data_IF_355400798068
#
_entry.id   IF_355400798068
#
_cell.length_a   1.000
_cell.length_b   1.000
_cell.length_c   1.000
_cell.angle_alpha   90.00
_cell.angle_beta   90.00
_cell.angle_gamma   90.00
#
_symmetry.space_group_name_H-M   'P 1'
#
loop_
_entity.id
_entity.type
_entity.pdbx_description
1 polymer ?
#
# COMPACT_ATOMS: atom_id res chain seq x y z
N UNK A 1 12.01 -22.30 11.18
CA UNK A 1 10.90 -21.94 10.37
C UNK A 1 10.60 -20.21 10.85
N UNK A 2 10.58 -19.60 10.11
CA UNK A 2 10.63 -18.28 10.33
C UNK A 2 8.48 -17.95 10.49
N UNK A 3 8.49 -17.45 11.42
CA UNK A 3 7.05 -17.31 11.84
C UNK A 3 6.31 -15.85 11.72
N UNK A 4 7.14 -15.20 10.40
CA UNK A 4 6.69 -14.09 9.99
C UNK A 4 4.97 -13.23 10.09
N UNK A 5 4.43 -12.89 10.67
CA UNK A 5 2.84 -12.73 10.71
C UNK A 5 2.56 -11.85 10.19
N UNK A 6 3.64 -10.36 10.16
CA UNK A 6 3.20 -9.18 9.82
C UNK A 6 4.26 -8.46 9.23
N UNK A 7 3.96 -8.01 8.26
CA UNK A 7 5.06 -7.05 6.76
C UNK A 7 5.05 -5.79 6.76
N UNK A 8 5.27 -4.73 7.31
CA UNK A 8 5.58 -3.71 6.72
C UNK A 8 6.63 -3.17 5.74
N UNK A 9 6.15 -2.46 4.47
CA UNK A 9 6.88 -2.28 3.35
C UNK A 9 6.60 -0.69 3.42
N UNK A 10 7.70 -0.15 3.62
CA UNK A 10 7.19 1.69 3.13
C UNK A 10 8.33 1.85 1.85
N UNK A 11 7.84 2.67 1.21
CA UNK A 11 8.15 3.51 0.01
C UNK A 11 8.29 2.43 -1.32
N UNK A 12 7.77 1.66 -1.34
CA UNK A 12 7.98 0.81 -2.89
C UNK A 12 8.06 1.58 -3.67
N UNK A 13 9.12 1.61 -4.77
CA UNK A 13 9.45 2.06 -6.32
C UNK A 13 8.84 0.84 -7.16
N UNK A 14 8.37 1.27 -8.31
CA UNK A 14 7.92 0.51 -9.22
C UNK A 14 8.71 -0.54 -9.90
N UNK A 15 9.90 -0.97 -9.23
CA UNK A 15 11.32 -1.65 -9.76
C UNK A 15 11.01 -2.94 -9.43
N UNK A 16 10.61 -3.69 -7.98
CA UNK A 16 10.28 -4.58 -7.66
C UNK A 16 10.90 -5.93 -8.37
N UNK A 17 9.93 -5.92 -9.89
CA UNK A 17 9.53 -7.09 -10.67
C UNK A 17 10.67 -7.19 -11.59
N UNK A 18 11.40 -6.19 -11.62
CA UNK A 18 12.47 -6.42 -12.72
C UNK A 18 13.35 -7.33 -11.94
N UNK A 19 13.40 -7.75 -10.28
CA UNK A 19 14.15 -8.88 -9.81
C UNK A 19 13.76 -10.00 -9.21
N UNK A 20 12.55 -10.31 -9.04
CA UNK A 20 11.98 -11.18 -8.62
C UNK A 20 11.84 -12.40 -9.29
N UNK A 21 13.35 -12.69 -9.40
CA UNK A 21 13.37 -14.69 -8.48
C UNK A 21 11.97 -15.14 -7.76
N UNK A 22 11.09 -15.98 -7.94
CA UNK A 22 10.11 -16.26 -7.23
C UNK A 22 10.81 -16.76 -5.55
N UNK A 23 10.41 -15.85 -4.76
CA UNK A 23 10.55 -15.88 -3.68
C UNK A 23 10.81 -17.48 -2.94
N UNK A 24 11.91 -17.97 -2.86
CA UNK A 24 11.60 -19.71 -2.59
C UNK A 24 10.98 -20.31 -1.40
N UNK A 25 10.41 -19.22 -0.40
CA UNK A 25 10.09 -19.41 0.49
C UNK A 25 8.47 -18.73 0.94
N UNK A 26 7.37 -19.35 0.26
CA UNK A 26 6.11 -19.16 1.05
C UNK A 26 6.12 -18.68 2.64
N UNK A 27 6.14 -17.55 2.52
CA UNK A 27 5.61 -17.03 3.80
C UNK A 27 4.33 -17.36 4.52
N UNK A 28 4.63 -18.52 4.80
CA UNK A 28 3.57 -19.46 5.38
C UNK A 28 2.17 -18.80 6.79
N UNK A 29 3.06 -18.04 6.86
CA UNK A 29 2.70 -17.22 8.23
C UNK A 29 2.10 -15.90 8.57
N UNK A 30 2.18 -15.77 7.17
CA UNK A 30 2.17 -13.85 7.24
C UNK A 30 0.55 -13.72 6.55
N UNK A 31 0.16 -13.04 7.81
CA UNK A 31 -1.52 -13.02 8.02
C UNK A 31 -1.83 -11.42 7.75
N UNK A 32 -0.83 -10.65 8.06
CA UNK A 32 -0.80 -9.07 7.95
C UNK A 32 0.11 -8.06 7.01
N UNK A 33 -0.31 -7.42 6.21
CA UNK A 33 0.64 -6.79 5.07
C UNK A 33 0.72 -5.13 5.33
N UNK A 34 1.25 -4.70 5.62
CA UNK A 34 0.98 -3.18 5.16
C UNK A 34 2.17 -2.27 4.56
N UNK A 35 1.72 -2.02 3.08
CA UNK A 35 2.39 -1.45 2.38
C UNK A 35 1.92 0.01 1.95
N UNK A 36 3.09 0.83 1.99
CA UNK A 36 3.41 2.25 1.05
C UNK A 36 3.97 2.21 -0.23
N UNK A 37 2.72 2.37 -1.23
CA UNK A 37 3.41 2.73 -2.39
C UNK A 37 3.53 3.66 -3.35
N UNK A 38 4.89 4.23 -4.09
CA UNK A 38 5.01 5.28 -4.53
C UNK A 38 3.59 5.54 -5.96
N UNK A 39 3.73 4.40 -6.61
CA UNK A 39 2.64 4.15 -7.80
C UNK A 39 2.54 2.90 -7.90
N UNK A 40 1.38 2.20 -7.85
CA UNK A 40 0.48 1.27 -8.41
C UNK A 40 1.00 0.97 -9.63
N UNK A 41 2.01 0.06 -9.80
CA UNK A 41 1.78 -0.82 -11.67
C UNK A 41 0.71 -2.29 -10.94
N UNK A 42 -0.61 -2.26 -11.57
CA UNK A 42 -1.30 -3.28 -11.24
C UNK A 42 -0.92 -4.42 -11.50
N UNK A 43 -0.56 -4.72 -12.73
CA UNK A 43 0.15 -5.86 -13.09
C UNK A 43 1.43 -6.44 -12.12
N UNK A 44 2.19 -5.52 -11.91
CA UNK A 44 3.44 -6.01 -10.80
C UNK A 44 2.73 -6.26 -9.81
N UNK A 45 1.57 -5.78 -9.35
CA UNK A 45 1.33 -5.66 -8.20
C UNK A 45 0.44 -6.92 -7.86
N UNK A 46 0.09 -7.18 -8.48
CA UNK A 46 -1.67 -8.43 -8.57
C UNK A 46 -0.68 -9.94 -9.04
N UNK A 47 0.65 -9.77 -9.30
CA UNK A 47 1.49 -10.88 -9.38
C UNK A 47 2.65 -11.22 -8.44
N UNK A 48 2.54 -10.00 -7.37
CA UNK A 48 3.23 -10.52 -6.07
C UNK A 48 1.81 -10.87 -5.28
N UNK A 49 1.19 -10.38 -5.60
CA UNK A 49 -0.38 -11.16 -4.24
C UNK A 49 -0.39 -12.51 -4.96
N UNK A 50 -0.38 -13.10 -6.23
CA UNK A 50 0.08 -13.94 -6.04
C UNK A 50 0.79 -15.25 -6.28
N UNK A 51 1.76 -14.83 -5.82
CA UNK A 51 3.26 -15.41 -5.50
C UNK A 51 2.95 -14.97 -4.13
N UNK A 52 3.26 -14.26 -3.03
CA UNK A 52 3.09 -13.75 -1.75
C UNK A 52 2.26 -14.17 -0.46
N UNK A 53 0.84 -13.49 -1.39
CA UNK A 53 0.04 -13.43 -0.22
C UNK A 53 -1.56 -14.21 0.11
N UNK A 54 -1.46 -15.40 -0.34
CA UNK A 54 -2.50 -15.72 -0.35
C UNK A 54 -3.03 -16.75 0.81
N UNK A 55 -2.50 -16.40 2.01
CA UNK A 55 -2.98 -16.51 3.12
C UNK A 55 -3.31 -14.97 4.23
N UNK A 56 -3.04 -14.06 3.12
CA UNK A 56 -3.40 -12.72 4.15
C UNK A 56 -4.77 -12.24 4.22
N UNK A 57 -4.50 -11.90 5.08
CA UNK A 57 -5.86 -11.59 6.17
C UNK A 57 -6.55 -9.84 6.03
N UNK A 58 -5.30 -9.14 6.19
CA UNK A 58 -5.60 -7.88 6.28
C UNK A 58 -4.44 -7.50 5.81
N UNK A 59 -4.45 -6.41 4.42
CA UNK A 59 -3.76 -5.55 3.53
C UNK A 59 -4.42 -4.70 3.70
N UNK A 60 -3.64 -3.80 4.31
CA UNK A 60 -3.20 -2.34 4.12
C UNK A 60 -2.51 -1.19 3.46
N UNK A 61 -2.98 -0.95 2.07
CA UNK A 61 -2.42 -0.13 1.15
C UNK A 61 -2.04 1.33 1.44
N UNK A 62 -0.86 2.01 1.30
CA UNK A 62 -0.94 3.83 1.21
C UNK A 62 -0.39 3.97 -0.07
N UNK A 63 -0.86 5.00 -1.30
CA UNK A 63 -0.50 5.20 -2.12
C UNK A 63 -0.38 6.72 -2.10
N UNK A 64 0.99 7.38 -2.69
CA UNK A 64 1.36 8.69 -2.47
C UNK A 64 1.43 9.01 -3.84
N UNK A 65 0.72 7.94 -4.74
CA UNK A 65 1.05 8.86 -6.46
C UNK A 65 -0.60 10.04 -6.95
N UNK A 66 -0.43 11.22 -6.63
CA UNK A 66 -1.29 11.51 -7.41
C UNK A 66 -2.09 11.61 -8.74
N UNK A 67 -0.87 11.00 -9.90
CA UNK A 67 -1.58 10.91 -10.58
C UNK A 67 -1.96 9.33 -11.20
N UNK A 68 -1.69 8.80 -10.91
CA UNK A 68 -2.08 7.23 -10.89
C UNK A 68 -3.77 6.78 -10.78
N UNK A 69 -4.12 6.89 -11.71
CA UNK A 69 -5.51 6.21 -11.83
C UNK A 69 -5.86 4.70 -11.56
N UNK A 70 -4.41 4.01 -11.83
CA UNK A 70 -5.09 2.15 -11.22
C UNK A 70 -5.93 2.40 -10.27
N UNK A 71 -5.42 2.69 -9.26
CA UNK A 71 -5.66 2.33 -7.69
C UNK A 71 -7.20 3.41 -7.87
N UNK A 72 -7.99 3.65 -9.06
CA UNK A 72 -9.43 4.21 -8.54
C UNK A 72 -10.20 2.95 -9.39
N UNK A 73 -9.58 2.16 -9.56
CA UNK A 73 -10.40 1.17 -10.78
C UNK A 73 -10.80 0.30 -9.41
N UNK A 74 -11.98 0.31 -8.74
CA UNK A 74 -12.32 -0.65 -8.10
C UNK A 74 -12.95 -2.33 -8.53
N UNK A 75 -13.17 -2.21 -9.54
CA UNK A 75 -13.43 -3.58 -10.39
C UNK A 75 -12.33 -4.35 -10.24
N UNK A 76 -11.07 -3.59 -10.48
CA UNK A 76 -10.00 -4.54 -10.81
C UNK A 76 -9.26 -5.11 -9.53
N UNK A 77 -9.82 -4.21 -8.11
CA UNK A 77 -9.01 -4.32 -7.03
C UNK A 77 -9.96 -5.71 -6.50
N UNK A 78 -11.49 -5.55 -6.81
CA UNK A 78 -12.35 -6.85 -6.09
C UNK A 78 -11.94 -7.99 -6.96
N UNK A 79 -11.95 -8.11 -8.31
CA UNK A 79 -11.38 -9.31 -9.08
C UNK A 79 -10.13 -9.84 -8.51
N UNK A 80 -9.32 -8.76 -7.88
CA UNK A 80 -7.94 -9.25 -7.87
C UNK A 80 -8.02 -10.24 -6.62
N UNK A 81 -8.97 -9.75 -5.47
CA UNK A 81 -9.22 -9.75 -4.09
C UNK A 81 -9.99 -11.09 -4.36
N UNK A 82 -10.67 -11.52 -5.09
CA UNK A 82 -12.06 -12.44 -4.89
C UNK A 82 -11.06 -13.25 -5.82
N UNK A 83 -10.17 -13.18 -7.10
CA UNK A 83 -9.69 -14.40 -7.32
C UNK A 83 -8.39 -14.76 -6.35
N UNK A 84 -7.71 -13.98 -5.67
CA UNK A 84 -6.06 -14.79 -5.61
C UNK A 84 -6.37 -14.06 -4.01
N UNK A 85 -6.91 -13.79 -3.01
CA UNK A 85 -6.99 -13.42 -1.60
C UNK A 85 -8.12 -13.96 -0.78
N UNK A 86 -8.49 -15.27 -1.08
CA UNK A 86 -9.60 -15.96 -0.41
C UNK A 86 -9.39 -15.88 1.22
N UNK A 87 -8.25 -15.49 1.84
CA UNK A 87 -8.74 -15.43 3.57
C UNK A 87 -8.80 -14.46 3.79
N UNK A 88 -8.89 -12.90 3.15
CA UNK A 88 -9.32 -10.90 3.30
C UNK A 88 -10.14 -10.92 3.73
N UNK A 89 -9.69 -10.58 5.14
CA UNK A 89 -11.04 -10.29 5.99
C UNK A 89 -10.58 -8.74 5.85
N UNK A 90 -10.14 -7.73 5.38
CA UNK A 90 -9.85 -6.17 6.29
C UNK A 90 -8.65 -6.03 4.62
N UNK A 91 -9.45 -5.03 3.97
CA UNK A 91 -9.16 -4.62 2.73
C UNK A 91 -8.92 -2.72 3.17
N UNK A 92 -7.76 -2.37 3.18
CA UNK A 92 -7.83 -0.43 3.41
C UNK A 92 -6.75 0.03 2.45
N UNK A 93 -7.75 0.73 1.22
CA UNK A 93 -6.15 1.39 0.67
C UNK A 93 -6.40 3.06 1.13
N UNK A 94 -5.73 3.41 0.78
CA UNK A 94 -5.59 5.29 1.40
C UNK A 94 -4.67 5.88 0.52
N UNK A 95 -5.42 6.83 -0.30
CA UNK A 95 -4.68 7.50 -1.42
C UNK A 95 -3.74 9.18 -0.75
N UNK A 96 -3.00 9.34 -0.56
CA UNK A 96 -2.31 10.32 -0.22
C UNK A 96 -1.76 10.47 1.03
N UNK A 97 -0.19 11.34 1.30
CA UNK A 97 0.22 11.06 2.33
C UNK A 97 -0.30 11.77 3.19
N UNK A 98 -1.03 11.37 4.32
CA UNK A 98 -2.08 12.28 5.16
C UNK A 98 -1.07 12.45 5.91
N UNK A 99 0.15 12.05 6.36
CA UNK A 99 1.00 13.19 6.87
C UNK A 99 1.37 14.25 6.91
N UNK A 100 1.81 14.47 5.35
CA UNK A 100 1.87 15.39 4.51
C UNK A 100 0.65 16.97 4.79
N UNK A 101 -0.48 16.41 4.45
CA UNK A 101 -1.80 17.34 4.81
C UNK A 101 -2.29 17.60 6.27
N UNK A 102 -1.78 16.98 7.28
CA UNK A 102 -1.78 16.86 8.32
C UNK A 102 -0.82 18.23 8.47
N UNK A 103 0.26 18.28 8.46
CA UNK A 103 1.43 19.10 8.56
C UNK A 103 1.23 20.32 7.70
N UNK A 104 0.86 20.52 6.19
CA UNK A 104 0.84 21.22 5.98
C UNK A 104 -0.06 22.05 6.46
N UNK A 105 -1.44 21.82 6.85
CA UNK A 105 -2.56 22.04 7.08
C UNK A 105 -2.15 22.88 8.99
N UNK A 106 -1.12 22.31 9.71
CA UNK A 106 -0.94 22.90 10.55
C UNK A 106 0.06 24.30 10.81
N UNK A 107 0.58 24.25 9.13
CA UNK A 107 1.54 25.52 8.89
C UNK A 107 1.30 26.60 8.28
N UNK A 108 -0.40 26.66 8.11
CA UNK A 108 -1.12 27.38 7.47
C UNK A 108 -2.03 28.50 8.18
N UNK A 109 -2.03 28.13 9.77
CA UNK A 109 -2.67 28.92 10.53
C UNK A 109 -1.58 30.33 10.41
N UNK A 110 -2.02 30.85 9.90
CA UNK A 110 -1.08 32.52 9.64
C UNK A 110 -1.26 32.92 11.23
N UNK A 111 -0.30 33.13 11.64
CA UNK A 111 -0.04 34.18 13.00
C UNK A 111 -0.12 35.34 12.88
N UNK A 112 -1.09 36.23 12.80
CA UNK A 112 -1.78 37.35 13.09
C UNK A 112 -0.51 38.53 13.31
N UNK A 113 -0.15 39.30 12.46
CA UNK A 113 0.73 39.87 12.91
C UNK A 113 0.56 41.15 13.40
N UNK A 114 1.18 41.37 14.68
CA UNK A 114 0.27 42.88 15.80
C UNK A 114 0.76 43.86 14.52
N UNK A 115 -0.82 44.58 14.51
CA UNK A 115 -0.60 45.85 14.18
C UNK A 115 0.59 47.02 14.88
N UNK A 116 1.43 47.45 14.38
CA UNK A 116 2.58 48.28 15.07
C UNK A 116 1.95 49.81 14.41
N UNK A 117 1.99 50.48 15.62
CA UNK A 117 1.18 52.46 15.24
C UNK A 117 1.50 52.80 14.17
#
# INVERSE_FOLDING_TARGET
MPQLRRLHLSDISNSWTKYTKPFPFVLAYLTKVSMGLNCVDFVQFQQMIIDMFHRVQVLHISIDCNSDQAYMSSNRWEQLIVSHMPNLRVFDIRHGNWAKYIIANNYNVNPMMPNTP
#
